data_IF_147993011238
#
_entry.id   IF_147993011238
#
_cell.length_a   1.000
_cell.length_b   1.000
_cell.length_c   1.000
_cell.angle_alpha   90.00
_cell.angle_beta   90.00
_cell.angle_gamma   90.00
#
_symmetry.space_group_name_H-M   'P 1'
#
loop_
_entity.id
_entity.type
_entity.pdbx_description
1 polymer ?
#
# COMPACT_ATOMS: atom_id res chain seq x y z
N UNK A 1 7.70 -7.29 62.37
CA UNK A 1 6.28 -6.84 63.77
C UNK A 1 5.63 -8.76 63.54
N UNK A 2 5.04 -8.58 65.23
CA UNK A 2 4.30 -9.71 65.56
C UNK A 2 2.83 -9.22 65.12
N UNK A 3 2.05 -10.04 64.17
CA UNK A 3 0.58 -10.13 63.94
C UNK A 3 -0.30 -10.52 64.55
N UNK A 4 0.38 -11.48 65.64
CA UNK A 4 -0.34 -11.98 66.93
C UNK A 4 -0.89 -11.54 67.62
N UNK A 5 -0.48 -10.03 68.24
CA UNK A 5 -0.91 -8.93 68.35
C UNK A 5 -2.00 -8.14 68.27
N UNK A 6 -2.27 -8.27 67.38
CA UNK A 6 -3.33 -6.92 66.81
C UNK A 6 -4.57 -7.67 66.82
N UNK A 7 -5.87 -6.74 67.47
CA UNK A 7 -7.44 -6.56 67.61
C UNK A 7 -7.90 -7.42 66.17
N UNK A 8 -8.57 -8.24 66.57
CA UNK A 8 -9.22 -8.45 65.57
C UNK A 8 -10.08 -7.68 64.23
N UNK A 9 -10.43 -6.40 64.70
CA UNK A 9 -10.46 -5.40 63.88
C UNK A 9 -9.53 -5.09 62.94
N UNK A 10 -8.57 -4.96 63.77
CA UNK A 10 -7.07 -4.63 63.09
C UNK A 10 -6.59 -5.50 61.82
N UNK A 11 -6.77 -6.75 61.95
CA UNK A 11 -6.08 -7.80 60.91
C UNK A 11 -7.56 -7.75 59.88
N UNK A 12 -8.47 -7.29 59.81
CA UNK A 12 -9.65 -7.49 59.36
C UNK A 12 -9.52 -6.15 58.80
N UNK A 13 -9.27 -4.51 58.86
CA UNK A 13 -9.03 -4.22 58.32
C UNK A 13 -7.23 -3.64 57.09
N UNK A 14 -6.27 -4.74 57.92
CA UNK A 14 -5.21 -4.74 56.96
C UNK A 14 -5.70 -5.89 55.99
N UNK A 15 -6.56 -6.74 55.90
CA UNK A 15 -6.84 -7.99 54.99
C UNK A 15 -7.45 -6.96 53.54
N UNK A 16 -8.40 -5.98 54.22
CA UNK A 16 -9.35 -5.09 53.29
C UNK A 16 -8.13 -4.33 52.67
N UNK A 17 -7.61 -3.87 53.44
CA UNK A 17 -6.54 -2.87 52.28
C UNK A 17 -6.04 -3.41 51.58
N UNK A 18 -5.17 -4.84 51.90
CA UNK A 18 -4.69 -5.55 50.99
C UNK A 18 -5.46 -6.06 49.30
N UNK A 19 -7.06 -6.01 49.72
CA UNK A 19 -7.78 -6.12 48.67
C UNK A 19 -7.75 -5.28 47.84
N UNK A 20 -7.73 -4.15 48.15
CA UNK A 20 -8.61 -2.66 47.31
C UNK A 20 -6.62 -2.71 46.86
N UNK A 21 -5.67 -2.53 47.69
CA UNK A 21 -4.56 -2.46 46.63
C UNK A 21 -4.21 -3.41 45.29
N UNK A 22 -4.68 -4.94 45.51
CA UNK A 22 -4.48 -5.48 44.73
C UNK A 22 -5.68 -5.48 43.84
N UNK A 23 -6.68 -4.74 44.09
CA UNK A 23 -7.76 -4.39 42.85
C UNK A 23 -6.86 -3.17 42.05
N UNK A 24 -6.57 -2.18 42.68
CA UNK A 24 -5.97 -1.13 42.30
C UNK A 24 -5.03 -1.75 41.34
N UNK A 25 -3.66 -2.58 41.48
CA UNK A 25 -2.41 -2.38 41.19
C UNK A 25 -3.37 -3.39 39.37
N UNK A 26 -4.12 -4.50 39.26
CA UNK A 26 -4.81 -4.80 38.25
C UNK A 26 -5.19 -4.12 37.64
N UNK A 27 -6.26 -3.40 38.09
CA UNK A 27 -6.56 -2.64 37.23
C UNK A 27 -5.68 -1.18 36.46
N UNK A 28 -4.84 -0.59 37.10
CA UNK A 28 -3.66 0.21 36.89
C UNK A 28 -2.89 -1.04 35.46
N UNK A 29 -2.54 -2.19 36.38
CA UNK A 29 -1.86 -3.26 34.91
C UNK A 29 -2.92 -2.97 33.39
N UNK A 30 -4.19 -3.34 33.83
CA UNK A 30 -5.14 -3.47 32.59
C UNK A 30 -5.43 -2.11 31.79
N UNK A 31 -5.07 -0.75 32.20
CA UNK A 31 -5.22 0.24 31.64
C UNK A 31 -4.15 0.61 30.85
N UNK A 32 -2.89 0.02 31.61
CA UNK A 32 -1.57 0.42 30.85
C UNK A 32 -1.44 -0.26 29.26
N UNK A 33 -1.72 -1.93 29.33
CA UNK A 33 -1.90 -3.07 28.42
C UNK A 33 -2.70 -2.45 27.34
N UNK A 34 -3.87 -1.98 27.99
CA UNK A 34 -5.46 -1.55 27.03
C UNK A 34 -4.75 -0.11 25.80
N UNK A 35 -4.10 0.57 26.64
CA UNK A 35 -3.60 1.58 26.11
C UNK A 35 -2.56 1.93 24.56
N UNK A 36 -1.70 0.79 25.39
CA UNK A 36 -0.65 0.10 24.41
C UNK A 36 -1.60 -0.64 23.19
N UNK A 37 -2.13 -1.60 23.47
CA UNK A 37 -3.03 -2.29 22.39
C UNK A 37 -4.00 -1.67 21.39
N UNK A 38 -4.78 -0.43 22.29
CA UNK A 38 -5.00 0.68 21.41
C UNK A 38 -3.98 1.61 20.10
N UNK A 39 -3.30 2.07 20.78
CA UNK A 39 -2.28 2.78 20.33
C UNK A 39 -1.24 1.66 18.44
N UNK A 40 -0.99 0.18 18.89
CA UNK A 40 -0.82 -0.36 18.12
C UNK A 40 -1.81 -0.73 16.87
N UNK A 41 -3.42 -0.90 17.45
CA UNK A 41 -4.23 -0.90 16.64
C UNK A 41 -4.38 0.50 15.70
N UNK A 42 -4.42 1.36 16.08
CA UNK A 42 -4.10 2.61 15.64
C UNK A 42 -3.07 2.99 14.34
N UNK A 43 -2.00 2.23 14.94
CA UNK A 43 -1.28 2.75 13.75
C UNK A 43 -0.44 1.14 12.87
N UNK A 44 -1.42 0.22 13.26
CA UNK A 44 -1.55 -0.57 12.11
C UNK A 44 -2.62 -0.09 10.58
N UNK A 45 -3.86 0.29 11.58
CA UNK A 45 -5.19 0.72 10.39
C UNK A 45 -4.51 1.95 9.56
N UNK A 46 -3.93 3.03 10.25
CA UNK A 46 -3.24 4.77 9.68
C UNK A 46 -2.09 3.45 8.78
N UNK A 47 -1.22 2.60 8.71
CA UNK A 47 -0.57 2.39 7.41
C UNK A 47 -1.26 1.06 6.74
N UNK A 48 -2.36 0.72 7.18
CA UNK A 48 -3.24 0.03 6.00
C UNK A 48 -3.94 0.93 4.63
N UNK A 49 -4.43 1.90 5.63
CA UNK A 49 -5.34 3.27 5.59
C UNK A 49 -4.27 3.80 3.89
N UNK A 50 -3.34 4.13 4.43
CA UNK A 50 -2.07 4.57 3.58
C UNK A 50 -1.94 4.01 2.38
N UNK A 51 -1.51 2.30 2.56
CA UNK A 51 -1.25 1.53 1.91
C UNK A 51 -2.50 1.29 0.65
N UNK A 52 -3.25 1.18 1.01
CA UNK A 52 -4.62 1.24 0.15
C UNK A 52 -4.91 2.41 -0.86
N UNK A 53 -4.50 3.89 0.05
CA UNK A 53 -4.70 5.18 -0.52
C UNK A 53 -3.69 4.76 -1.81
N UNK A 54 -2.58 4.70 -1.63
CA UNK A 54 -1.31 4.72 -2.28
C UNK A 54 -1.52 3.74 -3.23
N UNK A 55 -1.80 2.60 -3.55
CA UNK A 55 -1.98 1.36 -3.97
C UNK A 55 -3.57 1.79 -5.22
N UNK A 56 -4.56 2.66 -4.57
CA UNK A 56 -5.78 3.12 -5.74
C UNK A 56 -5.23 4.15 -6.50
N UNK A 57 -4.00 5.27 -5.89
CA UNK A 57 -3.11 5.84 -6.71
C UNK A 57 -2.48 5.98 -8.04
N UNK A 58 -1.93 4.65 -7.61
CA UNK A 58 -1.25 4.34 -8.27
C UNK A 58 -1.82 3.28 -9.54
N UNK A 59 -3.02 2.71 -8.80
CA UNK A 59 -3.75 2.22 -10.24
C UNK A 59 -4.61 3.11 -11.20
N UNK A 60 -5.30 4.27 -10.35
CA UNK A 60 -5.71 4.81 -11.33
C UNK A 60 -4.74 5.61 -12.50
N UNK A 61 -3.42 5.84 -12.10
CA UNK A 61 -2.21 6.52 -12.55
C UNK A 61 -1.97 5.45 -14.01
N UNK A 62 -1.87 4.30 -13.43
CA UNK A 62 -1.83 2.92 -14.21
C UNK A 62 -2.70 3.24 -15.23
N UNK A 63 -3.95 3.04 -15.18
CA UNK A 63 -5.29 3.37 -15.91
C UNK A 63 -4.61 4.32 -16.58
N UNK A 64 -4.69 5.46 -16.43
CA UNK A 64 -4.31 7.11 -17.26
C UNK A 64 -3.39 6.35 -18.67
N UNK A 65 -2.18 5.89 -17.78
CA UNK A 65 -0.95 5.67 -18.63
C UNK A 65 -1.61 4.95 -20.21
N UNK A 66 -2.50 3.68 -19.67
CA UNK A 66 -2.95 3.01 -20.81
C UNK A 66 -3.70 3.36 -22.03
N UNK A 67 -4.54 3.89 -21.09
CA UNK A 67 -5.71 4.86 -22.26
C UNK A 67 -4.86 6.00 -22.87
N UNK A 68 -3.82 6.68 -22.45
CA UNK A 68 -2.99 7.62 -23.30
C UNK A 68 -2.19 6.48 -24.29
N UNK A 69 -1.60 5.57 -23.87
CA UNK A 69 -0.82 5.02 -24.52
C UNK A 69 -1.28 4.12 -26.09
N UNK A 70 -2.99 4.08 -25.68
CA UNK A 70 -4.00 3.13 -26.66
C UNK A 70 -4.15 4.50 -27.42
N UNK A 71 -4.67 5.87 -27.08
CA UNK A 71 -4.80 6.93 -27.72
C UNK A 71 -3.45 6.87 -29.07
N UNK A 72 -2.47 6.91 -28.67
CA UNK A 72 -1.39 7.00 -29.41
C UNK A 72 -1.51 6.29 -30.46
N UNK A 73 -1.93 4.46 -30.09
CA UNK A 73 -1.32 3.81 -31.28
C UNK A 73 -2.65 3.93 -32.09
N UNK A 74 -3.84 4.15 -32.13
CA UNK A 74 -5.24 4.13 -32.93
C UNK A 74 -5.17 5.91 -33.57
N UNK A 75 -4.62 7.12 -33.49
CA UNK A 75 -4.41 7.84 -33.44
C UNK A 75 -3.50 8.01 -35.06
N UNK A 76 -3.69 8.46 -36.43
CA UNK A 76 -2.43 8.50 -37.50
C UNK A 76 -1.89 9.90 -37.08
N UNK A 77 -0.44 9.48 -37.37
CA UNK A 77 0.61 10.42 -37.16
C UNK A 77 1.21 10.55 -35.68
N UNK A 78 1.59 11.94 -35.58
CA UNK A 78 2.56 11.93 -34.17
C UNK A 78 1.80 13.08 -33.51
N UNK A 79 0.83 13.99 -33.25
CA UNK A 79 0.06 14.59 -32.87
C UNK A 79 -0.61 13.87 -31.57
N UNK A 80 -0.99 12.81 -31.42
CA UNK A 80 -1.59 12.36 -30.11
C UNK A 80 -0.23 12.03 -29.01
N UNK A 81 0.94 11.67 -30.12
CA UNK A 81 2.05 11.15 -29.51
C UNK A 81 2.97 12.40 -28.67
N UNK A 82 2.86 13.56 -29.39
CA UNK A 82 3.34 14.87 -28.87
C UNK A 82 2.35 15.27 -27.88
N UNK A 83 0.75 15.15 -27.90
CA UNK A 83 0.23 16.02 -26.69
C UNK A 83 0.09 14.74 -25.75
N UNK A 84 0.62 13.48 -25.75
CA UNK A 84 0.60 12.86 -24.32
C UNK A 84 2.13 12.72 -23.78
N UNK A 85 2.81 12.63 -24.50
CA UNK A 85 4.31 12.54 -24.06
C UNK A 85 4.57 12.46 -22.74
N UNK A 86 4.55 13.89 -22.46
CA UNK A 86 5.12 14.80 -21.28
C UNK A 86 4.20 14.44 -20.23
N UNK A 87 2.79 14.03 -20.18
CA UNK A 87 1.21 13.55 -19.34
C UNK A 87 2.27 12.07 -19.53
N UNK A 88 2.51 11.08 -19.87
CA UNK A 88 3.36 9.85 -20.14
C UNK A 88 4.32 9.76 -19.17
N UNK A 89 5.10 10.14 -19.25
CA UNK A 89 6.59 10.35 -18.69
C UNK A 89 6.25 11.26 -16.97
N UNK A 90 5.14 11.93 -17.11
CA UNK A 90 5.08 12.53 -15.54
C UNK A 90 4.21 11.38 -14.69
N UNK A 91 3.43 10.93 -15.51
CA UNK A 91 2.54 10.18 -14.98
C UNK A 91 3.28 8.31 -14.50
N UNK A 92 4.56 7.90 -15.11
CA UNK A 92 5.11 7.23 -15.01
C UNK A 92 6.26 7.50 -13.66
N UNK A 93 7.17 8.75 -13.92
CA UNK A 93 7.83 9.11 -12.45
C UNK A 93 7.17 8.57 -11.18
N UNK A 94 5.07 10.02 -11.03
CA UNK A 94 4.78 9.92 -10.20
C UNK A 94 4.75 8.16 -9.57
N UNK A 95 4.50 7.21 -10.52
CA UNK A 95 4.27 6.23 -10.26
C UNK A 95 5.19 5.20 -9.54
N UNK A 96 6.84 5.80 -9.99
CA UNK A 96 7.79 5.30 -9.77
C UNK A 96 7.99 5.57 -8.00
N UNK A 97 7.30 6.67 -7.84
CA UNK A 97 7.76 7.75 -6.80
C UNK A 97 7.01 6.39 -5.38
N UNK A 98 5.43 6.60 -6.10
CA UNK A 98 4.16 5.82 -4.96
C UNK A 98 5.00 4.31 -4.66
N UNK A 99 5.28 3.70 -6.06
CA UNK A 99 6.20 1.91 -5.55
C UNK A 99 7.31 2.33 -4.67
N UNK A 100 8.43 3.18 -4.55
CA UNK A 100 9.26 3.35 -3.51
C UNK A 100 8.36 3.84 -2.29
N UNK A 101 7.59 4.93 -2.29
CA UNK A 101 6.74 4.86 -0.97
C UNK A 101 6.10 3.67 -0.06
N UNK A 102 5.52 2.32 -1.32
CA UNK A 102 4.77 1.82 -0.91
C UNK A 102 6.00 0.41 -0.09
N UNK A 103 6.90 0.73 -1.00
CA UNK A 103 8.05 -0.48 -0.74
C UNK A 103 9.38 0.05 0.61
N UNK A 104 8.98 1.46 1.15
CA UNK A 104 9.49 1.44 2.37
C UNK A 104 8.55 1.62 3.37
N UNK A 105 6.98 0.88 3.35
CA UNK A 105 6.56 0.65 4.43
C UNK A 105 6.49 -0.64 5.03
N UNK A 106 6.29 -0.77 6.41
CA UNK A 106 6.16 -1.99 7.28
C UNK A 106 5.47 -2.55 6.40
N UNK A 107 5.60 -3.80 5.64
CA UNK A 107 4.77 -4.81 4.70
C UNK A 107 4.70 -5.96 5.56
N UNK A 108 3.63 -6.13 5.62
CA UNK A 108 3.83 -8.24 5.75
C UNK A 108 4.76 -9.22 4.54
N UNK A 109 5.10 -10.35 4.98
CA UNK A 109 5.84 -10.95 3.87
C UNK A 109 5.28 -11.26 3.04
N UNK A 110 3.97 -11.98 2.86
CA UNK A 110 2.93 -12.05 1.66
C UNK A 110 2.86 -10.59 0.53
N UNK A 111 2.49 -8.87 1.45
CA UNK A 111 2.52 -7.82 0.94
C UNK A 111 3.43 -8.03 0.20
N UNK A 112 4.83 -7.63 0.30
CA UNK A 112 6.35 -7.95 -0.54
C UNK A 112 6.37 -8.74 -1.30
N UNK A 113 6.03 -9.60 -1.43
CA UNK A 113 6.19 -10.77 -2.57
C UNK A 113 4.95 -10.21 -3.35
N UNK A 114 3.99 -9.60 -3.11
CA UNK A 114 2.55 -8.99 -4.29
C UNK A 114 3.61 -7.85 -4.67
N UNK A 115 4.20 -7.09 -3.86
CA UNK A 115 4.64 -5.77 -4.24
C UNK A 115 5.47 -6.06 -5.71
N UNK A 116 6.45 -7.06 -5.21
CA UNK A 116 7.51 -7.43 -6.50
C UNK A 116 6.94 -8.21 -7.43
N UNK A 117 5.91 -9.25 -6.94
CA UNK A 117 5.85 -9.68 -8.56
C UNK A 117 4.48 -7.97 -8.93
N UNK A 118 4.20 -7.16 -8.80
CA UNK A 118 3.35 -6.33 -9.36
C UNK A 118 4.59 -5.23 -10.42
N UNK A 119 6.00 -4.89 -9.57
CA UNK A 119 7.24 -4.22 -10.28
C UNK A 119 7.64 -5.57 -11.63
N UNK A 120 7.45 -6.59 -11.42
CA UNK A 120 8.04 -7.30 -12.55
C UNK A 120 7.07 -6.99 -13.51
N UNK A 121 5.38 -6.64 -13.47
CA UNK A 121 5.02 -6.95 -14.49
C UNK A 121 4.49 -4.98 -14.89
N UNK A 122 5.15 -4.48 -14.18
CA UNK A 122 5.09 -3.07 -14.73
C UNK A 122 6.46 -2.68 -15.54
N UNK A 123 7.30 -3.81 -15.48
CA UNK A 123 8.63 -3.57 -16.08
C UNK A 123 8.24 -4.16 -17.52
N UNK A 124 7.37 -5.41 -17.64
CA UNK A 124 6.77 -6.00 -18.69
C UNK A 124 6.20 -5.18 -19.64
N UNK A 125 5.14 -4.42 -19.04
CA UNK A 125 3.99 -3.61 -19.09
C UNK A 125 5.01 -2.18 -20.35
N UNK A 126 5.84 -1.54 -19.78
CA UNK A 126 6.48 -0.44 -20.34
C UNK A 126 7.78 -1.20 -21.15
N UNK A 127 7.77 -1.92 -21.06
CA UNK A 127 8.99 -2.98 -22.63
C UNK A 127 7.51 -2.86 -23.76
N UNK A 128 6.64 -3.52 -23.50
CA UNK A 128 5.36 -3.54 -24.17
C UNK A 128 5.28 -2.34 -25.12
N UNK A 129 4.82 -1.22 -23.95
CA UNK A 129 4.23 -0.08 -24.63
C UNK A 129 5.66 0.58 -25.48
N UNK A 130 6.25 0.20 -25.19
CA UNK A 130 7.84 0.96 -26.05
C UNK A 130 7.43 0.18 -27.50
N UNK A 131 7.75 -1.04 -27.25
CA UNK A 131 7.65 -2.17 -29.00
C UNK A 131 6.58 -1.74 -29.41
N UNK A 132 5.13 -1.96 -28.70
CA UNK A 132 4.36 -1.17 -29.64
C UNK A 132 4.04 0.26 -30.38
N UNK A 133 5.26 1.30 -29.43
CA UNK A 133 5.44 2.48 -29.97
C UNK A 133 6.19 2.76 -31.50
N UNK A 134 7.23 1.16 -31.49
CA UNK A 134 8.51 1.61 -31.85
C UNK A 134 7.89 0.69 -33.81
N UNK A 135 7.03 -0.26 -33.03
CA UNK A 135 6.45 -1.20 -34.53
C UNK A 135 5.90 -0.24 -35.19
N UNK A 136 4.19 0.64 -34.67
CA UNK A 136 3.85 2.10 -34.99
C UNK A 136 4.96 2.95 -35.52
N UNK A 137 6.02 3.53 -35.12
CA UNK A 137 7.13 4.06 -35.90
C UNK A 137 7.77 3.88 -37.08
N UNK A 138 7.72 2.37 -37.43
CA UNK A 138 8.22 1.79 -38.63
C UNK A 138 7.36 1.51 -39.58
N UNK A 139 6.01 1.81 -39.20
CA UNK A 139 4.76 2.24 -40.15
C UNK A 139 4.43 0.52 -40.48
N UNK A 140 4.17 -0.14 -39.16
CA UNK A 140 3.48 -0.99 -38.69
C UNK A 140 2.53 -1.01 -38.19
N UNK A 141 1.11 -0.40 -38.64
CA UNK A 141 -0.04 0.51 -37.58
C UNK A 141 -0.84 -1.04 -37.18
N UNK A 142 -1.27 -1.83 -37.69
CA UNK A 142 -1.82 -2.69 -37.65
C UNK A 142 -1.20 -3.83 -36.77
N UNK A 143 -0.13 -4.40 -36.93
CA UNK A 143 0.80 -5.00 -35.89
C UNK A 143 1.19 -4.24 -34.54
N UNK A 144 1.25 -3.20 -34.20
CA UNK A 144 1.45 -2.12 -33.42
C UNK A 144 -0.09 -2.65 -32.70
N UNK A 145 -1.25 -2.50 -32.79
CA UNK A 145 -2.79 -2.62 -32.63
C UNK A 145 -2.80 -4.15 -31.99
N UNK A 146 -2.42 -4.90 -32.36
CA UNK A 146 -2.11 -6.39 -32.17
C UNK A 146 -1.39 -6.12 -30.83
N UNK A 147 -0.20 -6.06 -30.75
CA UNK A 147 0.54 -5.59 -29.96
C UNK A 147 -0.01 -5.12 -28.52
N UNK A 148 -0.69 -3.89 -28.51
CA UNK A 148 -1.59 -3.72 -27.45
C UNK A 148 -2.80 -4.42 -27.00
N UNK A 149 -3.75 -4.70 -27.84
CA UNK A 149 -4.87 -5.71 -27.49
C UNK A 149 -3.95 -6.57 -26.96
N UNK A 150 -4.03 -7.54 -27.60
CA UNK A 150 -3.30 -9.29 -27.00
C UNK A 150 -2.34 -9.23 -25.82
N UNK A 151 -1.27 -8.35 -25.79
CA UNK A 151 -0.18 -8.55 -25.01
C UNK A 151 -0.28 -7.30 -24.23
N UNK A 152 -0.49 -5.92 -24.34
CA UNK A 152 -0.27 -4.77 -23.74
C UNK A 152 -1.43 -4.51 -22.47
N UNK A 153 -2.89 -4.23 -23.17
CA UNK A 153 -4.28 -4.42 -22.32
C UNK A 153 -4.48 -5.38 -21.06
N UNK A 154 -4.05 -6.71 -21.60
CA UNK A 154 -3.94 -8.12 -20.36
C UNK A 154 -3.49 -7.66 -19.52
N UNK A 155 -1.76 -7.32 -19.74
CA UNK A 155 -1.02 -6.74 -19.14
C UNK A 155 -1.10 -5.85 -17.76
N UNK A 156 -1.62 -4.86 -18.65
CA UNK A 156 -2.01 -3.85 -16.80
C UNK A 156 -3.60 -4.23 -16.81
N UNK A 157 -4.23 -4.60 -16.36
CA UNK A 157 -5.35 -5.40 -16.33
C UNK A 157 -5.20 -6.57 -15.35
N UNK A 158 -3.94 -7.35 -14.81
CA UNK A 158 -3.27 -8.12 -13.33
C UNK A 158 -2.70 -7.74 -12.78
#
# INVERSE_FOLDING_TARGET
MNLARLQVASKLWIFIVLVIVSICAVAAVGLVRSAGILAQGRMLQSNAMEMVQRSTEWTGLTQSNAVRSQAILITPGPTASDAFKDAITATSAKISVLQKEIDSMSLAPEDKAQLQKISKLRDVVIDLRAKARETKANGNEEEAIQLMNDQYLPATAR
#
